data_IF_053531966151
#
_entry.id   IF_053531966151
#
_cell.length_a   1.000
_cell.length_b   1.000
_cell.length_c   1.000
_cell.angle_alpha   90.00
_cell.angle_beta   90.00
_cell.angle_gamma   90.00
#
_symmetry.space_group_name_H-M   'P 1'
#
loop_
_entity.id
_entity.type
_entity.pdbx_description
1 polymer ?
#
# COMPACT_ATOMS: atom_id res chain seq x y z
N UNK A 1 -24.74 37.44 -50.90
CA UNK A 1 -24.90 36.59 -49.41
C UNK A 1 -24.12 35.42 -49.80
N UNK A 2 -22.90 34.98 -48.89
CA UNK A 2 -22.00 33.70 -48.89
C UNK A 2 -21.60 33.28 -47.45
N UNK A 3 -22.30 33.07 -46.57
CA UNK A 3 -21.93 32.85 -45.11
C UNK A 3 -21.09 31.76 -45.43
N UNK A 4 -19.65 31.88 -45.32
CA UNK A 4 -18.27 31.17 -45.25
C UNK A 4 -18.70 30.65 -43.32
N UNK A 5 -19.15 29.96 -43.32
CA UNK A 5 -19.02 28.59 -42.06
C UNK A 5 -17.44 28.31 -41.47
N UNK A 6 -17.11 29.22 -41.51
CA UNK A 6 -15.42 28.33 -40.72
C UNK A 6 -15.39 27.35 -39.61
N UNK A 7 -15.71 25.92 -39.59
CA UNK A 7 -15.82 24.96 -38.59
C UNK A 7 -14.23 24.73 -38.25
N UNK A 8 -13.62 25.64 -37.14
CA UNK A 8 -12.47 25.45 -36.70
C UNK A 8 -12.53 24.38 -35.64
N UNK A 9 -11.93 23.06 -36.09
CA UNK A 9 -11.73 21.58 -35.19
C UNK A 9 -10.62 22.05 -34.27
N UNK A 10 -10.86 22.20 -32.65
CA UNK A 10 -10.16 22.31 -31.70
C UNK A 10 -9.90 20.91 -31.70
N UNK A 11 -8.29 20.91 -31.91
CA UNK A 11 -7.69 19.52 -32.12
C UNK A 11 -7.12 19.33 -30.51
N UNK A 12 -8.29 18.97 -29.29
CA UNK A 12 -7.81 18.69 -28.24
C UNK A 12 -6.47 17.75 -28.15
N UNK A 13 -5.23 18.15 -27.76
CA UNK A 13 -4.30 17.06 -27.75
C UNK A 13 -4.50 16.73 -26.27
N UNK A 14 -4.89 15.40 -26.25
CA UNK A 14 -5.39 15.13 -24.81
C UNK A 14 -4.25 14.19 -24.60
N UNK A 15 -3.12 14.78 -24.33
CA UNK A 15 -1.53 14.49 -23.58
C UNK A 15 -2.01 12.93 -22.75
N UNK A 16 -1.92 11.98 -22.87
CA UNK A 16 -2.17 10.56 -22.77
C UNK A 16 -1.39 10.64 -21.29
N UNK A 17 -1.99 11.19 -20.30
CA UNK A 17 -1.22 10.72 -18.64
C UNK A 17 -1.42 9.14 -18.44
N UNK A 18 0.18 8.47 -18.52
CA UNK A 18 0.12 6.87 -18.30
C UNK A 18 0.29 6.96 -16.87
N UNK A 19 -1.24 7.09 -16.38
CA UNK A 19 -1.07 6.68 -15.12
C UNK A 19 -0.46 5.56 -14.63
N UNK A 20 -0.19 5.57 -12.86
CA UNK A 20 0.50 4.54 -12.59
C UNK A 20 -0.81 3.21 -12.57
N UNK A 21 0.36 2.16 -12.79
CA UNK A 21 -0.39 1.00 -12.45
C UNK A 21 0.60 -0.38 -12.13
N UNK A 22 0.01 -1.03 -11.13
CA UNK A 22 0.63 -2.42 -10.91
C UNK A 22 -0.11 -3.77 -10.25
N UNK A 23 0.09 -4.63 -11.28
CA UNK A 23 -0.10 -5.89 -11.20
C UNK A 23 0.60 -6.71 -9.83
N UNK A 24 -0.33 -6.89 -8.82
CA UNK A 24 -0.15 -7.55 -7.29
C UNK A 24 -0.41 -9.09 -8.40
N UNK A 25 0.45 -10.09 -7.99
CA UNK A 25 0.19 -11.68 -8.19
C UNK A 25 0.04 -12.28 -7.14
N UNK A 26 1.04 -11.75 -5.76
CA UNK A 26 1.12 -12.19 -4.46
C UNK A 26 0.75 -11.38 -3.59
N UNK A 27 -0.03 -11.90 -2.33
CA UNK A 27 0.60 -11.02 -1.08
C UNK A 27 -0.24 -11.73 0.09
N UNK A 28 0.88 -12.00 0.75
CA UNK A 28 1.02 -12.52 2.10
C UNK A 28 1.07 -12.17 3.04
N UNK A 29 0.50 -11.46 4.73
CA UNK A 29 0.64 -11.69 5.74
C UNK A 29 0.97 -12.35 6.44
N UNK A 30 2.12 -12.80 6.88
CA UNK A 30 2.65 -13.86 7.77
C UNK A 30 2.56 -13.88 9.29
N UNK A 31 2.30 -13.95 10.43
CA UNK A 31 2.38 -13.44 11.69
C UNK A 31 3.01 -14.12 12.16
N UNK A 32 3.86 -13.40 13.26
CA UNK A 32 4.92 -13.59 13.99
C UNK A 32 4.87 -13.61 15.64
N UNK A 33 5.77 -13.96 16.44
CA UNK A 33 5.79 -12.95 17.43
C UNK A 33 6.44 -11.61 17.35
N UNK A 34 5.24 -10.56 18.17
CA UNK A 34 5.15 -9.30 18.29
C UNK A 34 5.87 -8.72 16.70
N UNK A 35 5.49 -9.68 15.51
CA UNK A 35 5.14 -8.77 14.14
C UNK A 35 4.51 -9.40 13.41
N UNK A 36 4.46 -8.92 12.15
CA UNK A 36 3.99 -9.48 10.95
C UNK A 36 5.05 -9.06 10.11
N UNK A 37 5.07 -10.58 8.78
CA UNK A 37 6.08 -10.06 7.68
C UNK A 37 5.04 -9.90 6.65
N UNK A 38 4.65 -8.68 6.37
CA UNK A 38 4.24 -8.84 4.39
C UNK A 38 4.89 -9.47 3.49
N UNK A 39 4.60 -9.68 2.55
CA UNK A 39 5.46 -10.16 1.36
C UNK A 39 4.38 -9.90 0.41
N UNK A 40 4.51 -9.30 -0.50
CA UNK A 40 3.88 -9.23 -2.34
C UNK A 40 5.09 -9.42 -3.51
N UNK A 41 4.22 -10.10 -4.49
CA UNK A 41 4.85 -10.11 -5.73
C UNK A 41 4.40 -9.37 -6.87
N UNK A 42 5.02 -8.71 -7.51
CA UNK A 42 4.25 -7.78 -8.71
C UNK A 42 4.98 -8.05 -10.16
N UNK A 43 3.92 -8.73 -11.41
CA UNK A 43 3.90 -8.95 -12.45
C UNK A 43 3.86 -7.68 -13.43
N UNK A 44 3.71 -6.58 -13.10
CA UNK A 44 4.17 -5.63 -13.73
C UNK A 44 3.98 -4.17 -13.23
N UNK A 45 4.36 -3.45 -13.19
CA UNK A 45 4.98 -1.48 -12.77
C UNK A 45 5.04 -0.64 -13.65
N UNK A 46 4.14 0.04 -13.41
CA UNK A 46 4.28 1.08 -14.68
C UNK A 46 4.26 2.51 -13.95
N UNK A 47 4.76 3.37 -13.75
CA UNK A 47 5.18 4.83 -13.38
C UNK A 47 4.51 4.68 -11.33
N UNK A 48 5.08 3.52 -10.92
CA UNK A 48 4.80 3.59 -9.49
C UNK A 48 5.77 3.89 -8.44
N UNK A 49 5.50 5.03 -7.67
CA UNK A 49 6.35 5.44 -6.52
C UNK A 49 7.01 4.27 -5.67
N UNK A 50 5.70 3.36 -5.48
CA UNK A 50 6.01 2.28 -4.14
C UNK A 50 4.62 2.18 -3.87
N UNK A 51 4.64 1.26 -2.75
CA UNK A 51 3.74 0.93 -1.57
C UNK A 51 3.59 1.31 -0.35
N UNK A 52 2.24 2.66 -0.18
CA UNK A 52 2.11 2.55 1.21
C UNK A 52 1.45 1.13 1.60
N UNK A 53 1.83 0.77 2.81
CA UNK A 53 1.71 -0.15 3.81
C UNK A 53 0.45 0.34 4.60
N UNK A 54 -0.62 -0.51 4.57
CA UNK A 54 -2.19 0.54 5.27
C UNK A 54 -2.17 -0.81 6.57
N UNK A 55 -2.92 -0.17 7.79
CA UNK A 55 -3.46 -1.54 8.48
C UNK A 55 -4.49 -1.44 9.02
N UNK A 56 -5.54 -2.01 9.43
CA UNK A 56 -6.98 -2.01 9.85
C UNK A 56 -6.97 -2.98 11.25
N UNK A 57 -8.16 -2.48 11.99
CA UNK A 57 -8.10 -3.58 12.78
C UNK A 57 -9.97 -3.88 12.70
N UNK A 58 -10.17 -3.82 11.76
CA UNK A 58 -11.84 -4.19 11.45
C UNK A 58 -12.06 -4.13 10.12
N UNK A 59 -11.17 -4.41 9.28
CA UNK A 59 -10.92 -4.73 7.96
C UNK A 59 -11.80 -3.68 7.22
N UNK A 60 -12.20 -2.58 7.63
CA UNK A 60 -13.31 -1.35 7.26
C UNK A 60 -12.10 0.10 7.18
N UNK A 61 -11.72 -0.28 7.98
CA UNK A 61 -10.86 1.42 8.48
C UNK A 61 -9.24 0.95 8.64
N UNK A 62 -8.35 1.68 7.07
CA UNK A 62 -6.89 1.53 7.50
C UNK A 62 -6.29 2.86 7.68
N UNK A 63 -4.99 2.71 8.33
CA UNK A 63 -4.19 3.87 8.17
C UNK A 63 -3.26 3.35 7.76
N UNK A 64 -2.48 4.41 7.07
CA UNK A 64 -0.95 3.87 6.59
C UNK A 64 0.10 4.03 7.91
N UNK A 65 1.14 3.14 7.65
CA UNK A 65 2.06 2.75 8.87
C UNK A 65 3.16 2.76 7.97
N UNK A 66 3.03 2.75 7.12
CA UNK A 66 4.65 2.42 6.00
C UNK A 66 4.71 3.20 5.14
N UNK A 67 5.82 3.30 3.97
CA UNK A 67 6.26 3.09 2.58
C UNK A 67 7.51 2.58 2.04
N UNK A 68 6.91 1.63 1.56
CA UNK A 68 7.74 0.82 0.65
C UNK A 68 8.07 1.06 -0.87
N UNK A 69 8.98 2.06 -1.10
CA UNK A 69 10.03 2.15 -2.49
C UNK A 69 9.78 1.62 -3.35
N UNK A 70 9.01 1.75 -4.84
CA UNK A 70 9.23 0.85 -6.04
C UNK A 70 11.03 0.45 -6.04
N UNK A 71 11.28 -0.54 -6.83
CA UNK A 71 12.65 -0.59 -6.88
C UNK A 71 12.66 0.69 -8.03
N UNK A 72 14.35 0.95 -8.72
CA UNK A 72 14.54 1.22 -9.69
C UNK A 72 14.36 1.09 -10.92
N UNK A 73 13.95 -0.51 -11.27
CA UNK A 73 13.71 -1.26 -11.87
C UNK A 73 12.10 -1.71 -12.18
N UNK A 74 11.59 -1.22 -13.10
CA UNK A 74 10.28 -1.42 -12.88
C UNK A 74 9.97 -3.03 -12.93
N UNK A 75 9.01 -3.73 -12.37
CA UNK A 75 8.57 -5.00 -12.76
C UNK A 75 7.94 -5.08 -14.20
N UNK A 76 8.24 -6.24 -15.02
CA UNK A 76 7.66 -6.63 -16.09
C UNK A 76 7.60 -8.43 -16.54
N UNK A 77 6.60 -8.49 -16.69
CA UNK A 77 6.00 -10.32 -17.19
C UNK A 77 6.94 -11.40 -17.46
N UNK A 78 8.50 -10.82 -17.47
CA UNK A 78 9.89 -11.78 -17.69
C UNK A 78 10.44 -11.04 -16.41
N UNK A 79 10.42 -10.37 -15.55
CA UNK A 79 11.66 -10.02 -14.50
C UNK A 79 10.32 -9.19 -13.31
N UNK A 80 9.45 -10.34 -12.75
CA UNK A 80 8.63 -10.04 -11.40
C UNK A 80 9.74 -9.66 -10.41
N UNK A 81 8.80 -8.33 -9.32
CA UNK A 81 9.97 -7.69 -7.83
C UNK A 81 8.81 -8.21 -6.76
N UNK A 82 9.59 -8.84 -6.05
CA UNK A 82 9.32 -8.95 -4.69
C UNK A 82 9.68 -8.03 -3.34
N UNK A 83 8.75 -7.84 -2.48
CA UNK A 83 8.94 -6.52 -1.74
C UNK A 83 8.26 -7.40 -0.43
N UNK A 84 9.19 -6.78 0.51
CA UNK A 84 8.84 -7.52 1.81
C UNK A 84 8.88 -5.73 2.80
N UNK A 85 7.96 -6.52 3.76
CA UNK A 85 8.07 -4.98 5.38
C UNK A 85 7.04 -5.87 6.22
N UNK A 86 8.14 -5.48 7.41
CA UNK A 86 8.24 -6.50 8.54
C UNK A 86 7.58 -5.38 9.77
N UNK A 87 6.11 -5.37 9.77
CA UNK A 87 5.28 -4.55 10.98
C UNK A 87 5.61 -4.75 12.45
N UNK A 88 6.42 -4.57 13.27
CA UNK A 88 6.45 -4.82 14.60
C UNK A 88 5.52 -3.52 15.82
N UNK A 89 5.04 -2.51 14.92
CA UNK A 89 4.15 -1.87 15.79
C UNK A 89 2.62 -1.93 16.26
N UNK A 90 2.74 -3.42 16.43
CA UNK A 90 1.45 -4.25 16.54
C UNK A 90 1.11 -3.92 17.90
N UNK A 91 1.65 -3.81 18.84
CA UNK A 91 1.78 -3.35 20.42
C UNK A 91 0.72 -2.33 20.95
N UNK A 92 0.28 -1.19 19.75
CA UNK A 92 -0.38 -0.45 20.19
C UNK A 92 -1.88 -0.72 20.23
N UNK A 93 -2.61 -1.07 19.25
CA UNK A 93 -3.79 -1.58 19.17
C UNK A 93 -4.37 -2.53 20.24
N UNK A 94 -5.56 -2.38 20.40
CA UNK A 94 -6.28 -3.73 21.62
C UNK A 94 -6.62 -4.28 20.35
N UNK A 95 -6.35 -5.09 19.22
CA UNK A 95 -6.72 -6.10 18.41
C UNK A 95 -5.61 -7.17 18.54
N UNK A 96 -6.13 -8.42 18.37
CA UNK A 96 -5.08 -9.41 17.82
C UNK A 96 -5.14 -9.93 16.53
N UNK A 97 -6.04 -9.45 15.71
CA UNK A 97 -6.09 -9.48 14.18
C UNK A 97 -5.76 -8.04 13.60
N UNK A 98 -4.89 -8.40 12.72
CA UNK A 98 -4.78 -7.50 11.38
C UNK A 98 -5.14 -7.76 10.12
N UNK A 99 -5.92 -6.30 9.47
CA UNK A 99 -5.60 -6.71 8.65
C UNK A 99 -4.99 -5.83 7.21
N UNK A 100 -4.24 -6.13 6.57
CA UNK A 100 -3.39 -4.90 5.91
C UNK A 100 -3.55 -4.88 4.07
N UNK A 101 -3.60 -4.05 3.31
CA UNK A 101 -3.54 -3.91 2.35
C UNK A 101 -2.74 -3.05 1.45
N UNK A 102 -2.04 -2.67 0.78
CA UNK A 102 -1.37 -2.00 -0.05
C UNK A 102 -1.83 -0.91 -0.93
N UNK A 103 -1.78 0.32 -1.08
CA UNK A 103 -2.11 1.76 -1.45
C UNK A 103 -0.99 1.54 -2.66
N UNK A 104 -1.43 1.71 -3.74
CA UNK A 104 -0.23 1.55 -4.62
C UNK A 104 -0.03 3.19 -5.25
N UNK A 105 1.07 3.98 -4.77
CA UNK A 105 1.49 5.73 -5.24
C UNK A 105 1.67 5.70 -6.71
N UNK A 106 1.61 6.69 -7.25
CA UNK A 106 1.64 6.96 -8.07
C UNK A 106 2.72 8.22 -8.47
N UNK A 107 4.21 7.86 -9.15
CA UNK A 107 5.46 8.62 -8.73
C UNK A 107 5.33 9.90 -8.98
N UNK A 108 4.37 10.32 -10.28
CA UNK A 108 4.43 11.85 -10.20
C UNK A 108 3.65 13.06 -9.72
N UNK A 109 2.63 12.38 -9.32
CA UNK A 109 1.21 12.82 -8.10
C UNK A 109 0.86 12.50 -6.66
N UNK A 110 1.68 11.51 -6.48
CA UNK A 110 1.82 10.91 -5.17
C UNK A 110 0.25 10.33 -4.93
N UNK A 111 -0.81 10.15 -5.68
CA UNK A 111 -2.24 9.57 -5.81
C UNK A 111 -2.19 8.50 -5.61
N UNK A 112 -3.31 7.67 -4.60
CA UNK A 112 -3.28 6.56 -4.93
C UNK A 112 -4.23 6.41 -5.70
N UNK A 113 -3.77 4.74 -6.78
CA UNK A 113 -4.17 4.72 -8.25
C UNK A 113 -4.73 3.57 -7.83
N UNK A 114 -5.07 2.88 -6.86
CA UNK A 114 -5.31 0.94 -6.94
C UNK A 114 -5.12 0.60 -5.57
N UNK A 115 -5.74 -0.44 -5.13
CA UNK A 115 -5.15 -1.08 -3.75
C UNK A 115 -5.30 -2.63 -3.89
N UNK A 116 -4.27 -3.38 -3.54
CA UNK A 116 -4.25 -4.99 -3.65
C UNK A 116 -5.36 -5.39 -2.51
N UNK A 117 -5.48 -6.65 -2.52
CA UNK A 117 -6.36 -7.58 -1.94
C UNK A 117 -6.50 -7.23 -0.32
N UNK A 118 -6.86 -7.57 0.49
CA UNK A 118 -6.63 -7.12 1.74
C UNK A 118 -6.28 -8.38 2.28
N UNK A 119 -5.23 -8.78 3.31
CA UNK A 119 -4.80 -10.20 4.21
C UNK A 119 -4.92 -9.74 5.12
N UNK A 120 -4.98 -11.02 6.12
CA UNK A 120 -5.37 -10.68 6.82
C UNK A 120 -4.34 -11.25 8.44
N UNK A 121 -4.26 -11.31 9.55
CA UNK A 121 -3.14 -12.11 9.76
C UNK A 121 -3.33 -11.84 11.28
N UNK A 122 -3.45 -12.87 12.66
CA UNK A 122 -3.43 -12.59 13.70
C UNK A 122 -1.87 -13.26 14.42
N UNK A 123 -0.87 -12.37 14.85
CA UNK A 123 0.42 -12.73 15.23
C UNK A 123 0.19 -12.65 17.11
N UNK A 124 1.61 -13.43 17.40
CA UNK A 124 1.22 -13.63 19.01
C UNK A 124 2.19 -12.30 19.60
N UNK A 125 1.05 -11.70 20.28
CA UNK A 125 1.50 -10.83 21.31
C UNK A 125 2.51 -11.00 22.56
N UNK A 126 3.35 -10.47 22.82
CA UNK A 126 4.08 -11.07 24.10
C UNK A 126 3.29 -9.67 25.31
N UNK A 127 2.70 -10.34 26.69
CA UNK A 127 1.95 -9.37 27.67
C UNK A 127 2.49 -8.70 28.50
N UNK A 128 4.10 -8.91 28.45
CA UNK A 128 4.87 -8.01 28.90
C UNK A 128 5.36 -6.51 27.94
N UNK A 129 5.27 -6.44 26.71
CA UNK A 129 4.98 -4.87 26.14
C UNK A 129 3.52 -4.63 26.66
N UNK A 130 2.43 -5.11 26.91
CA UNK A 130 1.63 -4.71 27.33
C UNK A 130 1.23 -3.82 28.95
N UNK A 131 2.22 -4.62 29.80
CA UNK A 131 2.24 -4.22 31.14
C UNK A 131 2.93 -3.58 31.74
N UNK A 132 4.30 -2.74 30.98
CA UNK A 132 5.13 -1.99 31.19
C UNK A 132 4.72 -0.59 31.21
N UNK A 133 3.85 -0.70 30.31
CA UNK A 133 3.10 0.90 30.05
C UNK A 133 2.29 1.12 31.16
N UNK A 134 1.22 0.20 31.47
CA UNK A 134 0.75 0.00 32.85
C UNK A 134 1.25 0.61 34.24
N UNK A 135 2.17 -0.61 34.21
CA UNK A 135 3.06 -0.21 35.82
C UNK A 135 3.76 1.38 35.47
N UNK A 136 4.65 1.53 34.57
CA UNK A 136 5.16 3.00 34.29
C UNK A 136 3.95 4.19 34.87
N UNK A 137 2.61 3.75 34.30
CA UNK A 137 1.79 4.57 34.57
C UNK A 137 1.02 4.68 36.29
N UNK A 138 1.12 3.46 36.93
CA UNK A 138 1.07 3.53 38.33
C UNK A 138 2.11 4.29 39.24
N UNK A 139 3.19 4.52 38.77
CA UNK A 139 4.29 5.45 39.71
C UNK A 139 4.29 6.74 39.51
N UNK A 140 3.27 7.65 38.39
CA UNK A 140 2.92 8.84 38.24
C UNK A 140 1.99 9.57 39.15
#
# INVERSE_FOLDING_TARGET
MKKAVLFMVTFLIAGSFLAADSVIVEFHAMPGFNKVNLNWKVSQETNVKGYQVERGTDGRNFIPIDFVKATVTPATSANPKSYTYIDRSIFKPTGRTFYYRLAIKDIDSDAVVSYSSVVVASPQISGVHHTWGSIKAMFR
#
